data_IF_695025619163
#
_entry.id   IF_695025619163
#
_cell.length_a   1.000
_cell.length_b   1.000
_cell.length_c   1.000
_cell.angle_alpha   90.00
_cell.angle_beta   90.00
_cell.angle_gamma   90.00
#
_symmetry.space_group_name_H-M   'P 1'
#
loop_
_entity.id
_entity.type
_entity.pdbx_description
1 polymer ?
#
# COMPACT_ATOMS: atom_id res chain seq x y z
N UNK A 1 -60.30 8.69 -46.27
CA UNK A 1 -60.13 7.82 -44.64
C UNK A 1 -58.21 7.71 -44.51
N UNK A 2 -57.94 8.02 -43.18
CA UNK A 2 -56.59 8.03 -43.29
C UNK A 2 -55.80 7.05 -42.82
N UNK A 3 -54.68 6.68 -43.33
CA UNK A 3 -53.66 5.83 -42.69
C UNK A 3 -52.46 6.89 -42.01
N UNK A 4 -52.76 5.86 -40.28
CA UNK A 4 -51.19 6.52 -39.49
C UNK A 4 -51.09 5.09 -39.44
N UNK A 5 -49.52 4.92 -39.61
CA UNK A 5 -48.87 4.15 -39.49
C UNK A 5 -47.62 4.15 -38.27
N UNK A 6 -47.69 3.21 -37.32
CA UNK A 6 -47.15 2.84 -36.05
C UNK A 6 -45.90 3.13 -36.73
N UNK A 7 -44.79 3.80 -36.28
CA UNK A 7 -43.56 4.02 -36.53
C UNK A 7 -42.67 3.78 -35.13
N UNK A 8 -42.02 2.84 -34.47
CA UNK A 8 -40.86 2.29 -33.69
C UNK A 8 -39.76 3.84 -33.83
N UNK A 9 -39.34 3.71 -32.17
CA UNK A 9 -37.98 3.79 -32.18
C UNK A 9 -37.71 3.07 -30.67
N UNK A 10 -37.20 1.82 -30.29
CA UNK A 10 -37.03 1.50 -29.35
C UNK A 10 -35.83 1.59 -29.24
N UNK A 11 -35.63 2.74 -28.75
CA UNK A 11 -33.72 3.31 -28.30
C UNK A 11 -33.36 2.91 -27.44
N UNK A 12 -32.34 1.14 -27.78
CA UNK A 12 -31.46 0.54 -26.61
C UNK A 12 -30.23 1.38 -26.58
N UNK A 13 -30.46 2.42 -25.68
CA UNK A 13 -29.36 3.03 -25.08
C UNK A 13 -28.12 1.70 -24.51
N UNK A 14 -27.27 1.67 -24.93
CA UNK A 14 -25.92 1.00 -24.66
C UNK A 14 -25.16 1.62 -23.31
N UNK A 15 -25.92 0.79 -22.60
CA UNK A 15 -24.76 2.03 -21.74
C UNK A 15 -23.10 1.41 -21.61
N UNK A 16 -22.83 2.03 -21.77
CA UNK A 16 -21.38 1.64 -22.70
C UNK A 16 -20.80 1.64 -20.28
N UNK A 17 -21.10 0.39 -19.88
CA UNK A 17 -20.15 0.24 -18.47
C UNK A 17 -18.86 0.53 -18.76
N UNK A 18 -18.69 1.44 -18.22
CA UNK A 18 -17.39 2.02 -18.00
C UNK A 18 -16.78 0.82 -16.98
N UNK A 19 -15.91 -0.11 -17.61
CA UNK A 19 -15.06 -0.89 -16.42
C UNK A 19 -14.00 -0.58 -16.43
N UNK A 20 -14.27 0.22 -15.36
CA UNK A 20 -12.93 0.48 -14.12
C UNK A 20 -12.07 -0.35 -14.14
N UNK A 21 -10.90 -0.15 -15.04
CA UNK A 21 -9.74 -0.90 -15.05
C UNK A 21 -9.54 -1.39 -13.72
N UNK A 22 -9.09 -2.69 -13.12
CA UNK A 22 -8.82 -3.19 -12.05
C UNK A 22 -7.49 -2.74 -11.45
N UNK A 23 -6.94 -1.99 -10.37
CA UNK A 23 -5.56 -1.67 -10.01
C UNK A 23 -4.97 -2.96 -10.24
N UNK A 24 -3.31 -2.20 -10.84
CA UNK A 24 -2.67 -3.41 -10.52
C UNK A 24 -2.13 -3.69 -8.95
N UNK A 25 -1.62 -4.85 -9.02
CA UNK A 25 -0.55 -4.89 -7.61
C UNK A 25 0.50 -4.44 -7.65
N UNK A 26 0.47 -3.89 -6.52
CA UNK A 26 1.90 -3.74 -5.91
C UNK A 26 2.62 -4.40 -5.03
N UNK A 27 4.71 -3.90 -5.43
CA UNK A 27 5.60 -4.65 -4.75
C UNK A 27 6.09 -3.10 -3.97
N UNK A 28 5.84 -3.43 -2.69
CA UNK A 28 6.37 -2.68 -1.46
C UNK A 28 7.68 -3.12 -1.08
N UNK A 29 8.87 -2.10 -1.21
CA UNK A 29 9.99 -2.07 -0.79
C UNK A 29 10.18 -1.75 0.67
N UNK A 30 10.24 -1.61 1.78
CA UNK A 30 10.67 -0.64 2.69
C UNK A 30 12.66 -0.40 3.55
N UNK A 31 13.01 0.17 3.67
CA UNK A 31 14.09 0.09 5.16
C UNK A 31 14.09 1.06 5.76
N UNK A 32 13.43 -0.07 6.85
CA UNK A 32 13.62 0.30 8.46
C UNK A 32 14.75 0.75 9.27
N UNK A 33 14.53 2.02 9.77
CA UNK A 33 15.91 1.92 10.69
C UNK A 33 15.65 2.66 11.94
N UNK A 34 16.77 2.34 12.84
CA UNK A 34 16.61 2.82 14.32
C UNK A 34 17.68 3.63 14.49
N UNK A 35 18.01 4.94 14.99
CA UNK A 35 18.70 5.48 15.77
C UNK A 35 19.86 5.63 13.90
N UNK A 36 19.71 5.93 13.34
CA UNK A 36 20.57 5.78 11.96
C UNK A 36 20.56 4.64 11.48
N UNK A 37 20.36 3.00 12.29
CA UNK A 37 20.74 1.81 11.81
C UNK A 37 20.26 1.35 11.02
N UNK A 38 20.14 0.55 10.12
CA UNK A 38 19.45 -0.35 8.98
C UNK A 38 19.30 -1.03 9.79
N UNK A 39 17.83 -1.62 10.47
CA UNK A 39 17.19 -2.98 11.10
C UNK A 39 16.58 -3.82 9.89
N UNK A 40 16.06 -3.73 8.89
CA UNK A 40 15.73 -4.63 7.99
C UNK A 40 15.01 -3.92 6.73
N UNK A 41 14.95 -4.68 5.55
CA UNK A 41 14.23 -4.69 4.30
C UNK A 41 12.96 -5.48 3.98
N UNK A 42 11.87 -5.11 4.79
CA UNK A 42 11.14 -6.04 4.24
C UNK A 42 10.29 -5.73 3.38
N UNK A 43 9.86 -6.58 2.20
CA UNK A 43 9.04 -6.41 1.16
C UNK A 43 7.29 -7.03 1.52
N UNK A 44 6.66 -6.33 0.79
CA UNK A 44 5.07 -6.70 1.23
C UNK A 44 3.97 -6.66 -0.37
N UNK A 45 4.08 -7.23 -0.89
CA UNK A 45 3.15 -7.30 -1.88
C UNK A 45 1.72 -7.22 -1.57
N UNK A 46 1.27 -6.05 -2.28
CA UNK A 46 -0.09 -6.06 -1.84
C UNK A 46 -1.34 -5.97 -3.18
N UNK A 47 -2.51 -6.53 -3.00
CA UNK A 47 -3.46 -6.67 -3.80
C UNK A 47 -4.47 -5.73 -3.63
N UNK A 48 -4.83 -4.82 -4.59
CA UNK A 48 -5.97 -4.15 -4.66
C UNK A 48 -7.07 -4.19 -3.88
N UNK A 49 -7.74 -3.98 -3.07
CA UNK A 49 -8.43 -4.04 -2.16
C UNK A 49 -8.44 -4.84 -1.05
N UNK A 50 -7.48 -5.60 -0.80
CA UNK A 50 -6.80 -6.57 -0.08
C UNK A 50 -5.88 -5.87 1.06
N UNK A 51 -5.89 -5.73 1.42
CA UNK A 51 -5.16 -5.40 2.90
C UNK A 51 -3.76 -6.57 3.06
N UNK A 52 -2.36 -5.76 2.55
CA UNK A 52 -0.83 -6.24 3.24
C UNK A 52 -0.68 -6.01 4.38
N UNK A 53 -0.05 -7.09 5.10
CA UNK A 53 0.66 -6.78 6.55
C UNK A 53 1.62 -7.16 6.43
N UNK A 54 2.75 -6.93 7.52
CA UNK A 54 3.98 -7.19 7.70
C UNK A 54 4.58 -6.64 9.19
N UNK A 55 5.01 -7.80 10.08
CA UNK A 55 5.99 -7.64 11.07
C UNK A 55 7.21 -7.64 11.58
N UNK A 56 8.29 -6.48 11.70
CA UNK A 56 9.29 -7.11 11.89
C UNK A 56 9.67 -6.60 13.06
N UNK A 57 10.56 -7.47 13.90
CA UNK A 57 10.98 -7.66 14.97
C UNK A 57 12.52 -7.55 14.71
N UNK A 58 13.05 -6.21 15.29
CA UNK A 58 14.30 -5.59 15.37
C UNK A 58 15.10 -6.75 16.37
N UNK A 59 16.25 -7.07 16.48
CA UNK A 59 17.02 -7.64 18.08
C UNK A 59 16.85 -6.96 19.23
N UNK A 60 17.23 -5.70 18.81
CA UNK A 60 17.09 -4.74 19.65
C UNK A 60 15.90 -3.80 20.64
N UNK A 61 14.97 -5.09 20.60
CA UNK A 61 13.88 -4.44 21.07
C UNK A 61 12.85 -3.64 20.41
N UNK A 62 12.81 -3.34 19.18
CA UNK A 62 12.37 -1.90 18.35
C UNK A 62 11.02 -3.70 17.39
N UNK A 63 9.82 -2.89 17.38
CA UNK A 63 8.80 -3.37 16.24
C UNK A 63 8.27 -2.82 15.51
N UNK A 64 7.87 -3.44 14.20
CA UNK A 64 7.36 -2.50 12.92
C UNK A 64 6.44 -3.16 12.66
N UNK A 65 4.89 -2.89 12.50
CA UNK A 65 3.99 -3.33 12.22
C UNK A 65 3.10 -2.52 11.07
N UNK A 66 3.60 -2.95 9.55
CA UNK A 66 3.04 -2.11 8.77
C UNK A 66 2.02 -2.83 7.93
N UNK A 67 0.76 -2.11 7.98
CA UNK A 67 -0.18 -2.49 6.82
C UNK A 67 -0.34 -1.48 5.63
N UNK A 68 -0.65 -2.27 4.52
CA UNK A 68 -0.90 -1.48 3.29
C UNK A 68 -2.41 -1.33 2.35
N UNK A 69 -3.08 -0.52 2.35
CA UNK A 69 -4.46 -0.62 2.12
C UNK A 69 -4.03 0.16 0.37
N UNK A 70 -3.93 -0.50 -0.64
CA UNK A 70 -4.49 -0.48 -1.98
C UNK A 70 -5.73 -0.57 -2.17
N UNK A 71 -6.32 0.84 -2.37
CA UNK A 71 -8.13 0.90 -2.58
C UNK A 71 -8.20 0.17 -4.25
N UNK A 72 -9.33 -0.57 -4.28
CA UNK A 72 -9.34 -1.65 -5.15
C UNK A 72 -9.92 -0.84 -6.35
N UNK A 73 -10.68 0.17 -6.29
CA UNK A 73 -10.47 1.20 -7.57
C UNK A 73 -9.19 2.36 -7.30
N UNK A 74 -8.71 2.35 -8.86
CA UNK A 74 -8.05 3.77 -9.00
C UNK A 74 -8.14 4.68 -8.07
N UNK A 75 -7.33 5.80 -7.73
CA UNK A 75 -7.24 6.86 -7.37
C UNK A 75 -6.90 8.04 -8.38
N UNK A 76 -7.48 8.92 -8.39
CA UNK A 76 -6.90 9.82 -9.07
C UNK A 76 -5.93 11.70 -7.92
N UNK A 77 -5.10 11.68 -7.54
CA UNK A 77 -4.02 10.58 -8.54
C UNK A 77 -3.87 9.37 -7.55
N UNK A 78 -3.23 8.41 -8.16
CA UNK A 78 -3.04 6.85 -7.80
C UNK A 78 -2.39 6.96 -6.79
N UNK A 79 -2.75 6.54 -5.38
CA UNK A 79 -2.15 6.46 -4.30
C UNK A 79 -2.44 5.35 -3.32
N UNK A 80 -1.75 4.80 -2.68
CA UNK A 80 -1.21 3.87 -1.19
C UNK A 80 -1.69 4.30 0.11
N UNK A 81 -2.26 3.46 0.96
CA UNK A 81 -2.48 4.15 2.13
C UNK A 81 -1.54 3.20 2.88
N UNK A 82 -0.47 3.51 3.67
CA UNK A 82 -0.09 3.12 4.50
C UNK A 82 -0.39 3.51 6.27
N UNK A 83 -0.76 2.35 7.10
CA UNK A 83 -0.35 2.61 9.06
C UNK A 83 0.59 1.78 9.38
N UNK A 84 1.40 2.45 10.03
CA UNK A 84 1.79 2.10 10.96
C UNK A 84 2.26 2.01 12.13
N UNK A 85 2.81 0.94 13.25
CA UNK A 85 3.05 1.06 14.35
C UNK A 85 4.02 1.11 14.32
N UNK A 86 4.70 1.39 15.46
CA UNK A 86 6.36 1.61 16.16
C UNK A 86 6.27 0.91 17.30
N UNK A 87 6.41 0.09 18.00
CA UNK A 87 6.86 -0.37 19.41
C UNK A 87 8.19 -1.12 19.59
N UNK A 88 8.05 -0.64 21.39
CA UNK A 88 9.46 -0.67 22.18
C UNK A 88 9.19 -1.74 23.26
N UNK A 89 10.19 -2.34 23.10
CA UNK A 89 10.18 -3.29 24.82
C UNK A 89 10.65 -2.38 25.75
N UNK A 90 9.51 -2.03 26.65
CA UNK A 90 10.13 -1.36 28.07
C UNK A 90 9.37 -2.72 29.09
N UNK A 91 10.74 -3.16 30.12
CA UNK A 91 10.63 -3.85 31.48
C UNK A 91 9.92 -5.34 30.81
N UNK A 92 9.57 -5.34 30.02
CA UNK A 92 9.63 -6.93 29.16
C UNK A 92 8.42 -6.81 28.18
N UNK A 93 7.48 -5.92 28.44
CA UNK A 93 6.25 -5.55 27.60
C UNK A 93 6.82 -4.96 26.37
N UNK A 94 5.56 -4.68 25.52
CA UNK A 94 5.74 -4.09 24.24
C UNK A 94 4.84 -2.46 24.41
N UNK A 95 5.48 -1.47 23.89
CA UNK A 95 4.77 -0.29 24.22
C UNK A 95 4.99 0.19 22.76
N UNK A 96 3.52 0.95 22.44
CA UNK A 96 3.42 1.39 21.45
C UNK A 96 4.06 3.01 21.51
N UNK A 97 5.08 3.40 20.47
CA UNK A 97 5.78 4.23 20.67
C UNK A 97 5.03 6.07 19.42
N UNK A 98 4.77 4.65 17.98
CA UNK A 98 4.05 6.37 17.61
C UNK A 98 3.43 5.19 16.31
N UNK A 99 2.16 5.55 15.75
CA UNK A 99 1.22 5.06 14.52
C UNK A 99 0.92 5.80 13.39
N UNK A 100 2.04 6.40 12.97
CA UNK A 100 1.86 7.25 11.29
C UNK A 100 1.16 6.43 10.71
N UNK A 101 0.29 7.44 10.07
CA UNK A 101 -0.24 7.24 8.85
C UNK A 101 0.48 8.08 7.25
N UNK A 102 0.65 7.29 6.20
CA UNK A 102 1.01 7.96 4.92
C UNK A 102 0.31 7.33 4.14
N UNK A 103 -0.10 8.44 3.44
CA UNK A 103 -0.47 8.01 1.59
C UNK A 103 0.53 8.39 0.81
N UNK A 104 0.89 7.53 0.04
CA UNK A 104 2.07 7.44 -0.90
C UNK A 104 1.52 7.40 -2.84
N UNK A 105 1.84 8.65 -3.17
CA UNK A 105 1.11 8.70 -4.48
C UNK A 105 2.45 8.06 -5.27
N UNK A 106 1.61 6.75 -6.27
CA UNK A 106 2.32 6.15 -7.06
C UNK A 106 3.22 6.88 -8.29
N UNK A 107 3.79 7.37 -7.98
CA UNK A 107 4.68 8.13 -9.17
C UNK A 107 6.41 7.95 -9.55
N UNK A 108 6.44 6.85 -8.39
CA UNK A 108 7.65 6.04 -8.50
C UNK A 108 8.82 6.38 -7.44
N UNK A 109 8.18 7.31 -6.67
CA UNK A 109 9.57 8.48 -6.39
C UNK A 109 9.33 7.62 -4.56
N UNK A 110 10.54 7.03 -4.29
CA UNK A 110 10.40 7.03 -2.49
C UNK A 110 9.90 7.96 -1.37
N UNK A 111 9.29 7.26 -0.83
CA UNK A 111 7.92 8.15 0.13
C UNK A 111 8.74 7.90 1.79
N UNK A 112 8.95 8.65 3.04
CA UNK A 112 9.46 8.39 4.29
C UNK A 112 8.97 8.57 5.27
N UNK A 113 8.78 8.21 6.41
CA UNK A 113 7.83 8.22 7.69
C UNK A 113 9.18 8.72 8.82
N UNK A 114 9.52 9.57 9.27
CA UNK A 114 10.61 10.26 10.23
C UNK A 114 9.76 10.33 11.94
N UNK A 115 9.97 9.36 12.29
CA UNK A 115 10.05 9.91 13.74
C UNK A 115 10.98 9.96 14.65
N UNK A 116 10.93 10.77 15.99
CA UNK A 116 11.80 11.66 16.50
C UNK A 116 11.35 12.64 17.46
N UNK A 117 12.31 12.92 18.25
CA UNK A 117 11.95 14.37 19.04
C UNK A 117 12.33 15.27 17.95
N UNK A 118 11.35 17.18 18.25
CA UNK A 118 11.69 17.70 17.49
C UNK A 118 13.15 18.53 17.97
N UNK A 119 13.44 18.29 18.84
CA UNK A 119 15.12 18.97 19.45
C UNK A 119 16.17 17.91 19.17
N UNK A 120 15.87 16.64 18.29
CA UNK A 120 17.22 15.94 18.12
C UNK A 120 17.52 16.09 16.89
N UNK A 121 18.85 16.04 16.56
CA UNK A 121 19.26 16.10 15.26
C UNK A 121 19.10 15.27 14.16
N UNK A 122 18.25 14.06 14.61
CA UNK A 122 18.19 12.88 13.99
C UNK A 122 16.84 12.09 14.41
N UNK A 123 15.93 11.55 13.58
CA UNK A 123 15.10 10.53 14.01
C UNK A 123 15.33 9.68 14.36
N UNK A 124 15.13 9.28 15.66
CA UNK A 124 14.92 7.88 15.94
C UNK A 124 14.48 6.68 15.04
N UNK A 125 13.66 7.07 14.44
CA UNK A 125 13.15 5.99 13.87
C UNK A 125 12.60 6.31 12.19
N UNK A 126 12.72 5.80 10.96
CA UNK A 126 12.81 6.01 9.80
C UNK A 126 12.22 4.82 8.91
N UNK A 127 11.08 5.17 8.20
CA UNK A 127 10.82 3.69 7.53
C UNK A 127 10.87 4.94 6.10
N UNK A 128 11.46 4.19 5.42
CA UNK A 128 11.56 4.72 3.59
C UNK A 128 10.59 3.22 3.03
N UNK A 129 10.14 4.05 2.10
CA UNK A 129 9.42 2.41 1.26
C UNK A 129 9.46 3.31 0.07
N UNK A 130 9.46 1.80 -1.27
CA UNK A 130 9.32 2.51 -2.51
C UNK A 130 7.86 1.66 -2.96
N UNK A 131 7.10 2.33 -3.47
CA UNK A 131 6.07 1.13 -4.39
C UNK A 131 6.62 1.32 -5.86
N UNK A 132 6.26 -0.08 -5.98
CA UNK A 132 6.24 -0.27 -7.59
C UNK A 132 5.14 -0.91 -8.20
N UNK A 133 4.62 -0.67 -9.20
CA UNK A 133 3.54 -1.76 -10.07
C UNK A 133 4.27 -2.84 -10.41
N UNK A 134 3.25 -4.05 -9.98
CA UNK A 134 4.08 -4.91 -10.92
C UNK A 134 2.40 -5.76 -11.79
N UNK A 135 2.95 -6.87 -12.73
CA UNK A 135 1.91 -7.31 -13.21
C UNK A 135 1.70 -8.44 -12.54
N UNK A 136 0.18 -9.15 -12.83
CA UNK A 136 -0.01 -10.20 -12.16
C UNK A 136 0.38 -11.35 -12.28
N UNK A 137 0.95 -11.66 -13.06
CA UNK A 137 1.80 -12.68 -13.90
C UNK A 137 2.81 -13.02 -13.43
N UNK A 138 3.84 -11.87 -12.43
CA UNK A 138 4.76 -11.86 -11.45
C UNK A 138 4.18 -12.29 -10.49
N UNK A 139 3.30 -12.35 -9.99
CA UNK A 139 2.78 -12.98 -7.84
C UNK A 139 2.76 -14.78 -8.48
N UNK A 140 2.71 -15.15 -9.63
CA UNK A 140 2.79 -16.36 -9.53
C UNK A 140 4.17 -17.08 -9.17
N UNK A 141 4.79 -17.46 -8.00
CA UNK A 141 5.50 -18.40 -7.67
C UNK A 141 6.18 -19.56 -8.66
N UNK A 142 6.74 -19.10 -9.31
CA UNK A 142 6.73 -20.81 -10.49
C UNK A 142 6.95 -22.19 -9.51
N UNK A 143 5.94 -23.22 -9.92
CA UNK A 143 5.55 -23.86 -9.32
C UNK A 143 6.67 -24.99 -10.23
N UNK A 144 7.81 -25.11 -9.37
CA UNK A 144 8.85 -25.71 -10.22
C UNK A 144 7.95 -27.31 -9.74
N UNK A 145 7.94 -27.19 -12.04
CA UNK A 145 8.13 -28.74 -12.20
C UNK A 145 8.79 -30.01 -11.82
N UNK A 146 8.51 -30.67 -10.71
CA UNK A 146 9.55 -31.25 -10.94
C UNK A 146 9.11 -33.09 -12.15
#
# INVERSE_FOLDING_TARGET
>A
MRRTLLGSIAGFALAAGAHAEPSAPLDLHFALSVDGRLVGTPRLLVRPGIPGEIRVDADDGYRFEIRADAPATPTDPPSIVLSTSLQTRLDGAWHVVAQPTLQIALDGRPASIEVGAADADAARYRIEVRATRIDEESLAVPTARR
#
